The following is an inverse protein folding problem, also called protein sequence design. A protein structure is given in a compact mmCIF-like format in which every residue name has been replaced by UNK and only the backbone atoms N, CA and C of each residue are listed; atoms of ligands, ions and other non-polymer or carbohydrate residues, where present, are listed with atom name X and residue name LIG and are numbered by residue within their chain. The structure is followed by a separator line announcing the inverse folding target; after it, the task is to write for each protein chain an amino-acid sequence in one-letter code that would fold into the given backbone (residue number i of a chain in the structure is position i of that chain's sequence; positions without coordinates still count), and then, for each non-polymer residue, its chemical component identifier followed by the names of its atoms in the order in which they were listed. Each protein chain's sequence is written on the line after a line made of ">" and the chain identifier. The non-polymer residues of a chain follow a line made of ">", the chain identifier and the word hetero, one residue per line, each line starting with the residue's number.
data_IF_015649048373
#
_entry.id   IF_015649048373
#
_cell.length_a   1.000
_cell.length_b   1.000
_cell.length_c   1.000
_cell.angle_alpha   90.00
_cell.angle_beta   90.00
_cell.angle_gamma   90.00
#
_symmetry.space_group_name_H-M   'P 1'
#
loop_
_entity.id
_entity.type
_entity.pdbx_description
1 polymer ?
#
# COMPACT_ATOMS: atom_id res chain seq x y z
N UNK A 1 -3.11 39.12 -18.48
CA UNK A 1 -3.39 37.44 -18.60
C UNK A 1 -2.11 36.88 -17.87
N UNK A 2 -2.44 36.45 -16.51
CA UNK A 2 -1.29 36.42 -15.23
C UNK A 2 -1.21 34.95 -15.28
N UNK A 3 -0.33 34.31 -15.58
CA UNK A 3 -0.14 32.75 -15.42
C UNK A 3 0.70 32.90 -13.46
N UNK A 4 -0.05 32.55 -12.81
CA UNK A 4 -0.04 32.64 -11.29
C UNK A 4 0.43 31.45 -11.17
N UNK A 5 2.19 31.44 -10.94
CA UNK A 5 3.46 30.72 -10.70
C UNK A 5 2.72 29.72 -9.50
N UNK A 6 2.59 28.58 -9.59
CA UNK A 6 1.78 27.60 -8.22
C UNK A 6 3.44 27.18 -7.91
N UNK A 7 4.12 27.91 -7.06
CA UNK A 7 5.63 27.43 -6.00
C UNK A 7 5.51 26.39 -5.72
N UNK A 8 5.95 25.64 -6.09
CA UNK A 8 5.98 24.37 -5.63
C UNK A 8 5.87 23.82 -3.83
N UNK A 9 4.80 23.27 -3.32
CA UNK A 9 5.14 22.61 -1.97
C UNK A 9 5.81 21.86 -2.02
N UNK A 10 6.91 22.11 -1.07
CA UNK A 10 8.37 20.71 -1.16
C UNK A 10 7.60 19.54 -0.92
N UNK A 11 8.67 18.68 -1.19
CA UNK A 11 8.60 16.97 -1.39
C UNK A 11 8.30 16.63 0.33
N UNK A 12 7.91 15.60 0.23
CA UNK A 12 7.81 14.23 1.31
C UNK A 12 8.53 14.49 2.79
N UNK A 13 8.29 15.56 3.81
CA UNK A 13 8.40 14.51 5.49
C UNK A 13 7.93 13.31 5.70
N UNK A 14 8.90 12.30 4.88
CA UNK A 14 8.60 11.61 5.73
C UNK A 14 9.55 11.27 6.86
N UNK A 15 9.04 11.19 8.07
CA UNK A 15 9.50 11.40 9.23
C UNK A 15 9.66 10.21 9.77
N UNK A 16 11.01 9.68 9.78
CA UNK A 16 11.57 8.44 10.42
C UNK A 16 11.81 8.79 11.85
N UNK A 17 11.91 8.48 12.89
CA UNK A 17 11.86 9.17 14.35
C UNK A 17 13.28 9.22 14.69
N UNK A 18 14.02 10.64 14.78
CA UNK A 18 14.96 10.62 15.22
C UNK A 18 15.12 10.45 16.61
N UNK A 19 16.23 9.41 16.89
CA UNK A 19 16.79 8.90 18.04
C UNK A 19 17.57 9.74 18.83
N UNK A 20 17.35 10.79 18.81
CA UNK A 20 17.95 12.24 19.54
C UNK A 20 17.27 13.05 21.11
N UNK A 21 16.89 12.30 22.03
CA UNK A 21 15.87 12.68 23.24
C UNK A 21 16.75 13.96 23.41
N UNK A 22 15.61 14.59 24.09
CA UNK A 22 15.51 15.83 25.02
C UNK A 22 14.05 16.76 24.62
N UNK A 23 13.29 16.56 25.25
CA UNK A 23 12.51 17.86 25.46
C UNK A 23 10.61 17.35 25.07
N UNK A 24 10.06 16.95 25.85
CA UNK A 24 8.70 17.56 26.00
C UNK A 24 7.19 17.06 25.74
N UNK A 25 6.65 16.42 26.45
CA UNK A 25 4.99 16.52 26.06
C UNK A 25 4.28 16.61 24.66
N UNK A 26 4.98 15.78 23.99
CA UNK A 26 4.62 15.82 22.11
C UNK A 26 4.22 14.57 22.05
N UNK A 27 2.94 13.77 22.20
CA UNK A 27 2.76 12.36 22.05
C UNK A 27 3.12 12.32 20.80
N UNK A 28 4.13 10.89 21.05
CA UNK A 28 5.17 10.68 20.08
C UNK A 28 3.72 9.94 18.87
N UNK A 29 4.21 10.78 17.70
CA UNK A 29 3.33 10.49 16.80
C UNK A 29 2.61 8.96 16.50
N UNK A 30 3.43 8.04 16.86
CA UNK A 30 3.03 6.70 16.71
C UNK A 30 2.21 6.08 17.88
N UNK A 31 1.88 6.98 19.01
CA UNK A 31 1.50 6.85 20.18
C UNK A 31 -0.18 7.37 20.09
N UNK A 32 0.05 8.39 19.01
CA UNK A 32 -0.94 9.29 19.07
C UNK A 32 -1.91 7.96 17.84
N UNK A 33 -1.05 7.65 16.64
CA UNK A 33 -1.94 6.77 15.48
C UNK A 33 -2.66 5.36 16.58
N UNK A 34 -1.54 5.15 17.23
CA UNK A 34 -2.09 3.60 17.93
C UNK A 34 -3.35 4.06 19.20
N UNK A 35 -3.32 5.36 18.98
CA UNK A 35 -4.59 5.86 20.11
C UNK A 35 -5.87 5.58 19.21
N UNK A 36 -5.86 6.42 17.84
CA UNK A 36 -6.78 6.63 16.88
C UNK A 36 -7.58 5.01 16.15
N UNK A 37 -6.39 4.29 16.38
CA UNK A 37 -6.97 2.86 15.81
C UNK A 37 -7.51 2.06 16.92
N UNK A 38 -7.36 2.10 18.19
CA UNK A 38 -8.07 1.67 19.35
C UNK A 38 -9.55 2.56 19.02
N UNK A 39 -9.30 3.56 19.21
CA UNK A 39 -10.93 4.29 19.08
C UNK A 39 -11.88 3.66 17.68
N UNK A 40 -10.94 3.84 16.66
CA UNK A 40 -11.48 3.11 15.81
C UNK A 40 -11.98 1.48 15.72
N UNK A 41 -11.00 0.86 16.45
CA UNK A 41 -11.58 -0.41 16.64
C UNK A 41 -12.88 -0.32 18.00
N UNK A 42 -13.20 0.55 18.55
CA UNK A 42 -14.68 0.70 19.24
C UNK A 42 -15.19 1.44 18.48
N UNK A 43 -15.38 1.53 17.43
CA UNK A 43 -16.35 1.75 16.52
C UNK A 43 -16.54 3.47 16.07
N UNK A 44 -15.40 4.03 16.49
CA UNK A 44 -15.36 5.50 16.26
C UNK A 44 -14.83 5.89 15.11
N UNK A 45 -15.78 6.50 14.53
CA UNK A 45 -15.71 7.05 12.93
C UNK A 45 -14.78 8.44 12.57
N UNK A 46 -14.87 9.10 13.66
CA UNK A 46 -14.22 10.20 13.44
C UNK A 46 -12.52 9.72 13.90
N UNK A 47 -12.07 8.84 14.58
CA UNK A 47 -10.84 8.34 14.52
C UNK A 47 -10.64 7.79 13.20
N UNK A 48 -11.58 6.72 12.52
CA UNK A 48 -11.29 6.11 11.84
C UNK A 48 -10.75 7.22 10.25
N UNK A 49 -11.44 8.78 10.15
CA UNK A 49 -11.43 9.60 9.89
C UNK A 49 -10.45 10.42 9.38
N UNK A 50 -9.89 10.30 10.48
CA UNK A 50 -8.36 10.77 10.94
C UNK A 50 -7.37 9.88 10.23
N UNK A 51 -7.77 8.83 10.53
CA UNK A 51 -6.39 7.84 9.82
C UNK A 51 -6.59 7.72 8.46
N UNK A 52 -7.78 7.46 7.85
CA UNK A 52 -8.51 8.33 6.88
C UNK A 52 -7.16 9.13 5.44
N UNK A 53 -7.11 10.94 6.48
CA UNK A 53 -6.53 11.30 6.09
C UNK A 53 -5.25 11.66 5.84
N UNK A 54 -4.94 10.96 7.05
CA UNK A 54 -3.73 10.72 7.10
C UNK A 54 -2.96 9.81 5.94
N UNK A 55 -3.14 8.83 5.91
CA UNK A 55 -2.89 7.83 4.76
C UNK A 55 -3.13 8.18 3.29
N UNK A 56 -4.16 8.99 3.23
CA UNK A 56 -4.99 8.54 1.67
C UNK A 56 -3.81 9.00 0.89
N UNK A 57 -2.78 10.15 1.49
CA UNK A 57 -2.11 10.76 0.15
C UNK A 57 -0.77 9.36 -0.38
N UNK A 58 -0.77 8.77 0.88
CA UNK A 58 0.05 7.30 0.11
C UNK A 58 -0.31 6.13 -0.09
N UNK A 59 -1.83 5.72 0.07
CA UNK A 59 -2.22 5.33 -0.36
C UNK A 59 -2.85 5.32 -2.07
N UNK A 60 -3.08 6.76 -2.33
CA UNK A 60 -3.54 7.25 -3.46
C UNK A 60 -1.72 7.12 -4.58
N UNK A 61 -1.05 7.68 -3.97
CA UNK A 61 0.60 7.06 -4.42
C UNK A 61 0.34 5.96 -4.96
N UNK A 62 0.55 5.27 -4.05
CA UNK A 62 0.77 3.52 -4.05
C UNK A 62 0.07 2.71 -5.48
N UNK A 63 -1.49 2.92 -4.97
CA UNK A 63 -2.07 2.29 -6.50
C UNK A 63 -2.13 2.95 -8.01
N UNK A 64 -1.94 4.25 -7.30
CA UNK A 64 -1.78 4.78 -9.05
C UNK A 64 -0.27 4.59 -9.71
N UNK A 65 0.62 4.22 -8.82
CA UNK A 65 2.09 3.55 -9.19
C UNK A 65 1.93 1.83 -9.76
N UNK A 66 0.60 1.57 -8.78
CA UNK A 66 0.59 -0.49 -9.21
C UNK A 66 -0.34 -0.46 -10.66
N UNK A 67 -0.94 0.50 -10.88
CA UNK A 67 -2.43 0.46 -11.65
C UNK A 67 -2.03 1.51 -13.18
N UNK A 68 -0.67 1.57 -13.12
CA UNK A 68 -0.52 2.61 -13.76
C UNK A 68 -1.23 4.28 -14.16
N UNK A 69 -2.35 4.20 -13.38
CA UNK A 69 -3.47 5.42 -13.55
C UNK A 69 -4.16 5.52 -12.52
N UNK A 70 -4.73 7.12 -12.25
CA UNK A 70 -5.45 7.25 -10.79
C UNK A 70 -6.81 6.33 -10.73
N UNK A 71 -7.01 5.82 -9.51
CA UNK A 71 -8.27 4.91 -9.35
C UNK A 71 -8.96 5.40 -7.86
N UNK A 72 -10.10 5.89 -7.80
CA UNK A 72 -10.26 6.10 -6.87
C UNK A 72 -10.82 5.60 -5.98
N UNK A 73 -11.90 4.44 -6.97
CA UNK A 73 -12.09 3.15 -6.74
C UNK A 73 -11.53 2.23 -5.63
N UNK A 74 -10.49 1.98 -6.33
CA UNK A 74 -9.40 1.02 -6.06
C UNK A 74 -8.73 1.75 -4.62
N UNK A 75 -8.84 3.26 -4.04
CA UNK A 75 -8.43 3.73 -3.26
C UNK A 75 -9.35 3.56 -1.94
N UNK A 76 -10.76 3.59 -2.32
CA UNK A 76 -11.97 3.52 -1.42
C UNK A 76 -12.26 2.10 -1.16
N UNK A 77 -12.29 1.36 -2.08
CA UNK A 77 -12.05 -0.19 -1.55
C UNK A 77 -10.74 -0.78 -0.84
N UNK A 78 -9.60 0.19 -0.98
CA UNK A 78 -8.41 0.07 0.57
C UNK A 78 -8.97 0.25 1.50
N UNK A 79 -9.40 1.62 1.97
CA UNK A 79 -10.21 1.77 2.77
C UNK A 79 -11.45 1.19 3.29
N UNK A 80 -12.37 0.65 2.39
CA UNK A 80 -13.13 0.02 2.84
C UNK A 80 -12.61 -1.51 3.91
N UNK A 81 -12.20 -2.10 2.74
CA UNK A 81 -10.68 -3.48 3.50
C UNK A 81 -10.50 -3.38 4.98
N UNK A 82 -9.94 -1.96 4.93
CA UNK A 82 -9.14 -1.56 6.02
C UNK A 82 -10.02 -1.28 7.30
N UNK A 83 -10.97 -0.85 6.92
CA UNK A 83 -12.37 -0.71 8.23
C UNK A 83 -13.35 -1.88 8.54
N UNK A 84 -13.58 -2.64 7.28
CA UNK A 84 -13.55 -4.19 8.17
C UNK A 84 -12.51 -5.42 8.62
N UNK A 85 -11.55 -5.07 8.07
CA UNK A 85 -10.45 -5.64 8.87
C UNK A 85 -9.70 -4.99 10.28
N UNK A 86 -10.08 -3.62 10.54
CA UNK A 86 -9.52 -3.11 11.91
C UNK A 86 -9.95 -3.87 12.98
N UNK A 87 -10.88 -4.33 13.34
CA UNK A 87 -11.53 -5.30 14.36
C UNK A 87 -10.51 -6.66 15.03
N UNK A 88 -10.06 -6.74 13.77
CA UNK A 88 -8.90 -7.73 13.78
C UNK A 88 -7.49 -7.80 13.40
N UNK A 89 -6.74 -6.60 13.63
CA UNK A 89 -6.02 -5.74 13.64
C UNK A 89 -5.11 -5.42 15.18
N UNK A 90 -4.08 -6.00 15.36
CA UNK A 90 -3.15 -6.58 16.48
C UNK A 90 -1.88 -5.46 16.16
N UNK A 91 -1.62 -4.60 16.87
CA UNK A 91 -0.47 -3.74 16.89
C UNK A 91 0.70 -5.04 17.49
N UNK A 92 1.48 -5.01 16.08
CA UNK A 92 2.96 -6.17 16.77
C UNK A 92 3.44 -5.24 16.58
N UNK A 93 4.07 -4.16 16.60
CA UNK A 93 5.39 -3.05 16.68
C UNK A 93 5.39 -2.51 15.75
N UNK A 94 4.47 -3.13 14.55
CA UNK A 94 4.72 -2.89 13.01
C UNK A 94 3.96 -1.54 12.92
N UNK A 95 4.37 -0.52 12.10
CA UNK A 95 3.41 0.91 11.69
C UNK A 95 2.10 0.73 11.21
N UNK A 96 1.12 1.11 11.71
CA UNK A 96 -0.21 0.83 10.87
C UNK A 96 -0.02 1.19 9.29
N UNK A 97 0.58 2.12 9.02
CA UNK A 97 0.48 2.22 7.04
C UNK A 97 1.41 1.16 6.42
N UNK A 98 2.02 0.13 7.39
CA UNK A 98 2.61 -1.33 6.59
C UNK A 98 1.14 -2.32 6.23
N UNK A 99 0.56 -2.50 7.62
CA UNK A 99 -0.83 -3.06 7.42
C UNK A 99 -1.67 -2.85 6.21
N UNK A 100 -1.91 -1.14 5.96
CA UNK A 100 -2.39 0.09 4.87
C UNK A 100 -1.82 -0.33 3.51
N UNK A 101 -0.75 -0.79 3.86
CA UNK A 101 -0.30 -1.25 2.28
C UNK A 101 -0.26 -2.62 2.03
N UNK A 102 -0.08 -3.60 2.89
CA UNK A 102 -1.01 -4.84 2.32
C UNK A 102 -2.08 -4.74 1.73
N UNK A 103 -2.93 -4.10 2.37
CA UNK A 103 -4.44 -4.30 1.67
C UNK A 103 -4.14 -3.51 0.54
N UNK A 104 -3.66 -2.08 0.04
CA UNK A 104 -3.95 -2.03 -1.47
C UNK A 104 -2.72 -3.05 -2.14
N UNK A 105 -2.02 -3.33 -1.19
CA UNK A 105 -1.16 -4.27 -2.62
C UNK A 105 -2.32 -5.88 -3.17
N UNK A 106 -2.40 -6.25 -1.79
CA UNK A 106 -4.18 -7.36 -2.60
C UNK A 106 -4.60 -6.46 -3.64
N UNK A 107 -5.84 -5.37 -3.37
CA UNK A 107 -6.39 -5.11 -4.00
C UNK A 107 -5.92 -4.28 -5.41
N UNK A 108 -4.66 -3.54 -5.52
CA UNK A 108 -3.94 -3.77 -6.89
C UNK A 108 -4.03 -4.94 -7.80
N UNK A 109 -3.78 -6.02 -7.26
CA UNK A 109 -3.71 -7.45 -7.95
C UNK A 109 -4.68 -8.18 -7.92
N UNK A 110 -5.82 -8.09 -7.22
CA UNK A 110 -6.69 -8.40 -7.92
C UNK A 110 -7.43 -7.37 -8.89
N UNK A 111 -7.51 -5.85 -8.93
CA UNK A 111 -8.09 -5.60 -9.95
C UNK A 111 -6.96 -5.98 -11.71
N UNK A 112 -5.71 -5.73 -11.17
CA UNK A 112 -4.86 -5.91 -12.41
C UNK A 112 -5.19 -7.70 -12.79
N UNK A 113 -5.36 -8.52 -12.19
CA UNK A 113 -5.62 -9.92 -12.28
C UNK A 113 -7.42 -9.73 -12.99
N UNK A 114 -7.95 -8.95 -12.76
CA UNK A 114 -9.68 -8.65 -13.07
C UNK A 114 -9.99 -7.94 -14.30
N UNK A 115 -8.68 -7.06 -14.53
CA UNK A 115 -8.45 -6.38 -16.04
C UNK A 115 -7.80 -7.28 -17.24
N UNK A 116 -6.85 -8.21 -16.94
CA UNK A 116 -6.24 -9.26 -17.73
C UNK A 116 -7.03 -10.13 -18.02
N UNK A 117 -8.54 -10.38 -17.41
CA UNK A 117 -9.65 -11.49 -17.39
C UNK A 117 -10.37 -11.06 -18.66
N UNK A 118 -10.94 -9.62 -18.45
CA UNK A 118 -11.27 -9.26 -19.33
C UNK A 118 -11.51 -8.32 -20.55
N UNK A 119 -9.97 -8.62 -20.85
CA UNK A 119 -9.63 -8.20 -22.08
C UNK A 119 -10.05 -9.25 -22.84
N UNK A 120 -11.31 -9.30 -24.15
CA UNK A 120 -11.27 -10.28 -25.13
C UNK A 120 -10.02 -10.94 -25.35
N UNK A 121 -9.77 -12.21 -25.34
CA UNK A 121 -8.41 -12.75 -26.11
C UNK A 121 -8.35 -12.40 -27.54
N UNK A 122 -9.09 -11.60 -28.09
CA UNK A 122 -9.33 -11.25 -29.70
C UNK A 122 -7.81 -10.18 -30.12
N UNK A 123 -7.19 -10.85 -31.29
CA UNK A 123 -6.06 -9.95 -31.92
C UNK A 123 -4.90 -9.72 -31.18
N UNK A 124 -4.03 -10.84 -30.97
CA UNK A 124 -2.11 -10.82 -30.75
C UNK A 124 -2.24 -9.92 -32.16
N UNK A 125 -1.32 -8.67 -32.06
CA UNK A 125 -0.80 -7.93 -33.17
C UNK A 125 0.34 -9.07 -33.74
N UNK A 126 0.90 -9.37 -34.57
CA UNK A 126 2.03 -10.22 -35.18
C UNK A 126 2.85 -9.25 -34.65
N UNK A 127 3.21 -9.21 -33.81
CA UNK A 127 5.05 -8.48 -33.73
C UNK A 127 5.60 -9.47 -33.68
N UNK A 128 6.46 -9.57 -34.50
CA UNK A 128 7.83 -10.23 -34.46
C UNK A 128 8.60 -10.63 -33.52
N UNK A 129 8.31 -11.40 -32.77
CA UNK A 129 8.97 -11.46 -31.52
C UNK A 129 10.66 -12.44 -31.81
N UNK A 130 11.44 -11.58 -32.27
CA UNK A 130 12.88 -12.23 -32.27
C UNK A 130 13.05 -12.77 -30.66
N UNK A 131 12.56 -14.46 -30.83
CA UNK A 131 13.40 -14.92 -29.50
C UNK A 131 14.62 -14.64 -29.07
N UNK A 132 14.23 -13.35 -27.77
CA UNK A 132 15.35 -13.55 -27.01
C UNK A 132 15.62 -14.45 -26.45
N UNK A 133 16.75 -15.74 -26.58
CA UNK A 133 17.71 -16.53 -25.73
C UNK A 133 18.07 -15.97 -24.54
N UNK A 134 17.60 -15.83 -23.56
CA UNK A 134 18.23 -15.79 -22.05
C UNK A 134 17.34 -16.23 -20.94
N UNK A 135 18.12 -17.58 -20.74
CA UNK A 135 17.20 -18.20 -19.13
C UNK A 135 16.66 -17.73 -18.43
N UNK A 136 15.20 -17.68 -18.20
CA UNK A 136 14.35 -17.93 -17.18
C UNK A 136 14.40 -19.35 -16.37
N UNK A 137 15.39 -19.08 -15.90
CA UNK A 137 15.39 -20.14 -14.75
C UNK A 137 13.71 -20.21 -13.51
N UNK A 138 13.15 -20.83 -13.58
CA UNK A 138 12.15 -21.28 -12.83
C UNK A 138 12.22 -21.45 -11.28
N UNK A 139 12.35 -20.02 -10.70
CA UNK A 139 12.31 -20.11 -9.49
C UNK A 139 10.97 -21.00 -8.48
N UNK A 140 10.31 -21.19 -9.05
CA UNK A 140 8.53 -21.97 -8.20
C UNK A 140 9.47 -23.31 -8.76
N UNK A 141 10.49 -24.20 -8.91
CA UNK A 141 10.64 -25.83 -8.94
C UNK A 141 11.54 -26.02 -7.46
N UNK A 142 11.78 -25.28 -7.62
CA UNK A 142 13.21 -25.87 -6.23
C UNK A 142 12.85 -25.82 -4.70
N UNK A 143 11.79 -25.88 -3.82
CA UNK A 143 11.20 -25.71 -3.14
C UNK A 143 11.17 -27.38 -2.33
N UNK A 144 10.77 -27.96 -3.32
CA UNK A 144 10.78 -29.39 -2.92
C UNK A 144 12.11 -30.34 -2.56
N UNK A 145 12.95 -29.70 -2.34
CA UNK A 145 14.21 -30.20 -2.37
C UNK A 145 15.18 -29.02 -1.39
N UNK A 146 14.55 -29.20 0.08
CA UNK A 146 15.38 -29.02 1.29
C UNK A 146 15.62 -30.17 2.11
N UNK A 147 16.71 -30.44 1.81
CA UNK A 147 17.22 -31.79 2.97
C UNK A 147 16.70 -31.37 4.30
N UNK A 148 16.48 -32.89 4.79
CA UNK A 148 16.06 -32.70 5.91
C UNK A 148 17.31 -32.77 7.22
N UNK A 149 18.38 -32.10 7.03
CA UNK A 149 19.25 -32.42 8.25
C UNK A 149 19.62 -31.47 8.70
N UNK A 150 18.74 -30.39 9.23
CA UNK A 150 19.35 -29.83 10.87
C UNK A 150 18.19 -31.16 11.94
N UNK A 151 18.81 -32.55 11.83
CA UNK A 151 17.96 -33.57 12.57
C UNK A 151 17.85 -33.01 14.06
#
# INVERSE_FOLDING_TARGET
>A
MEVSAFRGSTPANISAPSLDGKGGDEPDGREHERALVRRAQDGDRDAFGDLYRTHLPAISRLVRFRLGTEDEDAVSEVFLRAWRGLGSYRDTGVPFAAWLYGIARHVAIDLLRKRGRDEPRDELPERGVEPVTAEVLTLRGAIDHLPTEQR
#
